data_IF_338226451005
#
_entry.id   IF_338226451005
#
_cell.length_a   1.000
_cell.length_b   1.000
_cell.length_c   1.000
_cell.angle_alpha   90.00
_cell.angle_beta   90.00
_cell.angle_gamma   90.00
#
_symmetry.space_group_name_H-M   'P 1'
#
loop_
_entity.id
_entity.type
_entity.pdbx_description
1 polymer ?
#
# COMPACT_ATOMS: atom_id res chain seq x y z
N UNK A 1 -8.23 -2.82 -23.95
CA UNK A 1 -8.36 -4.04 -23.70
C UNK A 1 -9.79 -4.99 -23.23
N UNK A 2 -10.57 -5.54 -22.99
CA UNK A 2 -11.46 -5.86 -22.67
C UNK A 2 -11.78 -7.12 -21.89
N UNK A 3 -11.92 -6.73 -20.21
CA UNK A 3 -11.43 -7.70 -19.07
C UNK A 3 -12.42 -8.21 -18.95
N UNK A 4 -12.55 -9.96 -18.71
CA UNK A 4 -13.75 -10.33 -18.07
C UNK A 4 -13.84 -10.46 -16.75
N UNK A 5 -14.95 -10.66 -16.02
CA UNK A 5 -14.52 -10.86 -14.71
C UNK A 5 -15.04 -12.04 -14.20
N UNK A 6 -14.43 -12.33 -12.78
CA UNK A 6 -14.46 -13.56 -12.66
C UNK A 6 -15.96 -13.74 -11.47
N UNK A 7 -16.78 -14.89 -11.55
CA UNK A 7 -18.31 -15.04 -10.95
C UNK A 7 -17.30 -15.03 -8.94
N UNK A 8 -18.45 -14.38 -8.20
CA UNK A 8 -17.66 -14.07 -6.69
C UNK A 8 -18.12 -15.91 -6.54
N UNK A 9 -17.12 -15.83 -5.16
CA UNK A 9 -17.33 -17.39 -4.58
C UNK A 9 -16.11 -17.95 -5.56
N UNK A 10 -14.91 -17.47 -6.33
CA UNK A 10 -14.07 -18.80 -7.20
C UNK A 10 -12.52 -18.94 -6.34
N UNK A 11 -12.58 -17.97 -4.95
CA UNK A 11 -11.96 -18.30 -3.99
C UNK A 11 -11.84 -20.20 -3.28
N UNK A 12 -13.76 -20.27 -2.78
CA UNK A 12 -13.49 -21.12 -2.29
C UNK A 12 -13.39 -22.08 -3.54
N UNK A 13 -13.40 -22.48 -4.75
CA UNK A 13 -13.17 -23.58 -5.94
C UNK A 13 -11.85 -24.15 -5.54
N UNK A 14 -12.05 -25.42 -5.25
CA UNK A 14 -10.73 -26.08 -5.20
C UNK A 14 -10.38 -26.37 -5.90
N UNK A 15 -10.42 -26.48 -7.82
CA UNK A 15 -9.97 -26.38 -8.97
C UNK A 15 -9.24 -25.36 -9.53
N UNK A 16 -9.64 -23.97 -8.81
CA UNK A 16 -9.33 -22.79 -8.99
C UNK A 16 -7.52 -22.51 -9.28
N UNK A 17 -6.82 -23.53 -8.16
CA UNK A 17 -5.49 -22.90 -8.29
C UNK A 17 -4.88 -23.75 -9.88
N UNK A 18 -5.16 -25.53 -9.94
CA UNK A 18 -4.69 -25.84 -10.93
C UNK A 18 -5.59 -25.32 -12.39
N UNK A 19 -6.43 -25.33 -12.31
CA UNK A 19 -6.72 -24.44 -13.64
C UNK A 19 -5.65 -22.80 -13.80
N UNK A 20 -5.57 -22.52 -12.73
CA UNK A 20 -4.75 -21.28 -13.39
C UNK A 20 -3.70 -21.35 -13.36
N UNK A 21 -2.97 -22.49 -13.06
CA UNK A 21 -1.55 -22.78 -13.21
C UNK A 21 -1.23 -23.45 -15.08
N UNK A 22 -2.55 -23.84 -15.74
CA UNK A 22 -2.77 -24.64 -16.35
C UNK A 22 -3.50 -23.49 -17.81
N UNK A 23 -4.46 -22.64 -17.71
CA UNK A 23 -4.70 -21.59 -18.02
C UNK A 23 -6.01 -21.86 -18.48
N UNK A 24 -6.69 -22.42 -18.01
CA UNK A 24 -8.17 -22.55 -18.02
C UNK A 24 -9.24 -22.07 -17.22
N UNK A 25 -8.60 -20.39 -16.78
CA UNK A 25 -9.50 -19.84 -16.09
C UNK A 25 -10.45 -19.19 -16.73
N UNK A 26 -9.99 -19.38 -17.93
CA UNK A 26 -11.06 -18.46 -19.63
C UNK A 26 -12.38 -19.47 -19.63
N UNK A 27 -12.73 -20.21 -18.78
CA UNK A 27 -14.04 -21.57 -19.46
C UNK A 27 -14.97 -20.09 -18.47
N UNK A 28 -16.05 -20.60 -18.93
CA UNK A 28 -17.66 -20.10 -18.66
C UNK A 28 -17.82 -20.73 -17.29
N UNK A 29 -17.38 -21.52 -16.90
CA UNK A 29 -17.69 -21.98 -15.44
C UNK A 29 -16.83 -20.92 -14.31
N UNK A 30 -16.11 -20.09 -14.55
CA UNK A 30 -15.38 -19.32 -14.27
C UNK A 30 -15.96 -17.90 -13.91
N UNK A 31 -16.75 -17.34 -15.25
CA UNK A 31 -16.23 -16.12 -15.57
C UNK A 31 -18.31 -15.66 -15.42
N UNK A 32 -18.15 -14.82 -14.88
CA UNK A 32 -19.73 -14.09 -14.55
C UNK A 32 -20.64 -13.52 -15.63
N UNK A 33 -20.33 -13.23 -16.87
CA UNK A 33 -20.67 -12.40 -17.81
C UNK A 33 -20.03 -11.24 -17.63
N UNK A 34 -19.57 -10.53 -16.89
CA UNK A 34 -19.68 -8.78 -16.79
C UNK A 34 -17.89 -8.65 -17.17
N UNK A 35 -17.83 -7.36 -17.70
CA UNK A 35 -16.40 -7.35 -18.29
C UNK A 35 -16.34 -5.79 -18.07
N UNK A 36 -15.02 -4.81 -17.76
CA UNK A 36 -14.50 -4.17 -17.99
C UNK A 36 -13.31 -4.05 -19.10
N UNK A 37 -13.89 -2.58 -19.72
CA UNK A 37 -12.93 -2.39 -21.06
C UNK A 37 -12.10 -1.34 -20.15
N UNK A 38 -10.38 -1.52 -20.06
CA UNK A 38 -9.28 -0.99 -19.70
C UNK A 38 -8.46 -0.46 -21.10
N UNK A 39 -7.41 0.29 -20.73
CA UNK A 39 -6.08 0.70 -21.29
C UNK A 39 -5.64 -0.96 -21.88
N UNK A 40 -5.03 -0.72 -22.80
CA UNK A 40 -3.41 -1.79 -22.73
C UNK A 40 -2.56 -1.58 -21.71
N UNK A 41 -2.17 -2.69 -20.70
CA UNK A 41 -1.31 -2.20 -19.73
C UNK A 41 -0.25 -3.37 -20.03
N UNK A 42 0.81 -2.30 -19.46
CA UNK A 42 1.95 -3.17 -19.27
C UNK A 42 2.20 -4.33 -18.24
N UNK A 43 3.51 -5.14 -18.07
CA UNK A 43 3.18 -5.90 -17.17
C UNK A 43 3.80 -5.29 -15.71
N UNK A 44 3.64 -5.72 -14.67
CA UNK A 44 3.83 -5.21 -13.18
C UNK A 44 4.56 -6.06 -11.89
N UNK A 45 4.88 -5.51 -11.48
CA UNK A 45 5.60 -6.40 -9.95
C UNK A 45 4.19 -6.13 -9.18
N UNK A 46 3.63 -7.49 -8.12
CA UNK A 46 2.48 -7.63 -7.17
C UNK A 46 2.88 -7.53 -6.16
N UNK A 47 3.84 -8.48 -6.08
CA UNK A 47 4.27 -8.99 -4.38
C UNK A 47 5.66 -8.64 -4.33
N UNK A 48 5.92 -8.17 -2.84
CA UNK A 48 7.89 -7.67 -2.34
C UNK A 48 7.53 -8.42 -1.23
N UNK A 49 9.02 -9.51 -0.83
CA UNK A 49 9.37 -9.71 0.04
C UNK A 49 10.05 -8.98 1.46
N UNK A 50 11.18 -8.19 0.68
CA UNK A 50 11.95 -7.25 1.38
C UNK A 50 12.31 -6.04 0.77
N UNK A 51 11.05 -4.59 1.07
CA UNK A 51 11.36 -3.83 0.53
C UNK A 51 12.48 -2.69 1.19
N UNK A 52 13.63 -3.10 2.02
CA UNK A 52 14.83 -2.61 2.46
C UNK A 52 15.96 -3.24 0.98
N UNK A 53 15.39 -4.34 -0.04
CA UNK A 53 16.31 -4.09 -0.84
C UNK A 53 15.60 -3.69 -2.10
N UNK A 54 16.82 -2.70 -2.30
CA UNK A 54 16.75 -1.43 -3.37
C UNK A 54 16.06 -1.96 -4.72
N UNK A 55 16.32 -2.87 -5.58
CA UNK A 55 15.18 -3.70 -6.55
C UNK A 55 13.91 -3.37 -6.29
N UNK A 56 13.47 -3.83 -5.09
CA UNK A 56 12.20 -4.13 -4.62
C UNK A 56 11.91 -2.98 -4.68
N UNK A 57 12.04 -1.70 -3.99
CA UNK A 57 12.11 -0.43 -3.90
C UNK A 57 11.43 0.13 -5.50
N UNK A 58 12.56 0.09 -6.22
CA UNK A 58 12.24 0.43 -7.70
C UNK A 58 11.09 -0.36 -8.52
N UNK A 59 11.01 -1.73 -8.09
CA UNK A 59 9.89 -2.65 -8.64
C UNK A 59 8.38 -1.90 -7.83
N UNK A 60 8.55 -1.38 -6.57
CA UNK A 60 7.27 -1.35 -5.49
C UNK A 60 7.11 0.54 -6.44
N UNK A 61 7.69 1.17 -6.46
CA UNK A 61 7.89 2.17 -7.30
C UNK A 61 7.29 2.40 -9.13
N UNK A 62 7.74 1.22 -9.45
CA UNK A 62 7.60 0.76 -10.89
C UNK A 62 5.41 0.63 -10.90
N UNK A 63 5.42 -0.19 -9.62
CA UNK A 63 4.15 -0.68 -9.69
C UNK A 63 2.59 0.95 -9.57
N UNK A 64 3.65 1.33 -8.64
CA UNK A 64 2.57 3.15 -8.49
C UNK A 64 2.88 3.86 -9.83
N UNK A 65 4.04 3.90 -10.60
CA UNK A 65 3.77 4.55 -11.72
C UNK A 65 2.50 3.92 -12.45
N UNK A 66 2.50 2.41 -13.11
CA UNK A 66 2.07 2.12 -13.41
C UNK A 66 0.38 2.19 -13.43
N UNK A 67 0.05 2.36 -11.67
CA UNK A 67 -1.09 2.68 -11.53
C UNK A 67 -1.64 3.54 -11.50
N UNK A 68 -0.77 5.03 -11.20
CA UNK A 68 -1.08 6.07 -11.70
C UNK A 68 -1.25 6.48 -13.51
N UNK A 69 -0.79 5.73 -14.14
CA UNK A 69 -0.45 6.02 -15.65
C UNK A 69 -2.39 5.06 -16.22
N UNK A 70 -2.39 4.43 -15.88
CA UNK A 70 -3.26 3.28 -16.50
C UNK A 70 -4.51 3.20 -15.86
N UNK A 71 -4.74 2.97 -14.22
CA UNK A 71 -5.84 2.58 -13.65
C UNK A 71 -6.92 3.75 -13.00
N UNK A 72 -5.59 4.93 -12.50
CA UNK A 72 -6.36 6.45 -12.20
C UNK A 72 -7.25 6.69 -12.68
N UNK A 73 -7.16 6.79 -14.07
CA UNK A 73 -7.97 7.40 -14.94
C UNK A 73 -9.54 6.77 -14.94
N UNK A 74 -9.92 5.35 -14.61
CA UNK A 74 -10.52 4.16 -14.45
C UNK A 74 -11.52 4.64 -13.50
N UNK A 75 -12.88 4.42 -13.05
CA UNK A 75 -13.98 4.76 -12.27
C UNK A 75 -13.57 4.03 -11.28
N UNK A 76 -13.02 4.55 -9.89
CA UNK A 76 -12.91 4.38 -8.38
C UNK A 76 -13.58 3.00 -8.06
N UNK A 77 -14.70 2.76 -8.51
CA UNK A 77 -15.74 1.80 -8.47
C UNK A 77 -14.68 0.55 -8.68
N UNK A 78 -14.44 0.91 -9.96
CA UNK A 78 -13.51 -0.39 -10.87
C UNK A 78 -12.06 -0.64 -10.27
N UNK A 79 -10.93 0.08 -9.97
CA UNK A 79 -9.53 -0.27 -9.46
C UNK A 79 -10.01 -0.44 -8.41
N UNK A 80 -10.64 -0.54 -7.29
CA UNK A 80 -11.12 -0.33 -6.01
C UNK A 80 -11.67 -1.89 -5.49
N UNK A 81 -12.58 -2.59 -7.06
CA UNK A 81 -12.74 -4.04 -6.82
C UNK A 81 -11.85 -5.05 -6.80
N UNK A 82 -11.97 -6.11 -6.09
CA UNK A 82 -11.11 -7.52 -5.69
C UNK A 82 -11.78 -8.00 -6.69
N UNK A 83 -12.21 -8.25 -7.36
CA UNK A 83 -12.66 -9.21 -8.19
C UNK A 83 -12.19 -8.83 -9.56
N UNK A 84 -12.08 -7.20 -9.86
CA UNK A 84 -12.11 -7.13 -10.54
C UNK A 84 -9.97 -7.03 -11.10
N UNK A 85 -9.54 -7.02 -9.86
CA UNK A 85 -7.64 -7.33 -9.57
C UNK A 85 -7.56 -8.81 -10.08
N UNK A 86 -8.22 -9.69 -9.44
CA UNK A 86 -7.81 -10.99 -9.59
C UNK A 86 -8.15 -11.36 -11.35
N UNK A 87 -9.41 -11.09 -11.70
CA UNK A 87 -9.75 -11.13 -13.02
C UNK A 87 -8.35 -11.21 -13.82
N UNK A 88 -7.92 -9.73 -13.57
CA UNK A 88 -7.32 -8.97 -14.38
C UNK A 88 -5.82 -9.96 -14.24
N UNK A 89 -5.68 -10.05 -12.87
CA UNK A 89 -4.06 -10.62 -13.01
C UNK A 89 -4.03 -12.55 -13.55
N UNK A 90 -5.42 -13.11 -12.98
CA UNK A 90 -5.49 -14.66 -13.01
C UNK A 90 -5.82 -14.39 -14.77
N UNK A 91 -6.60 -14.03 -15.22
CA UNK A 91 -6.88 -13.85 -16.99
C UNK A 91 -5.93 -13.46 -17.51
N UNK A 92 -5.06 -12.65 -17.39
CA UNK A 92 -4.36 -11.66 -18.66
C UNK A 92 -3.22 -11.36 -18.45
N UNK A 93 -2.71 -11.71 -16.84
CA UNK A 93 -1.20 -11.43 -16.55
C UNK A 93 -0.87 -13.20 -16.55
N UNK A 94 -1.41 -14.12 -16.24
CA UNK A 94 -1.03 -15.85 -15.75
C UNK A 94 0.36 -15.33 -16.29
N UNK A 95 0.73 -15.57 -17.48
CA UNK A 95 2.22 -15.70 -17.83
C UNK A 95 3.49 -15.41 -17.40
N UNK A 96 3.09 -14.12 -17.33
CA UNK A 96 4.07 -12.87 -16.39
C UNK A 96 4.41 -13.67 -15.42
N UNK A 97 2.86 -13.36 -14.15
CA UNK A 97 3.16 -14.10 -13.00
C UNK A 97 3.63 -15.44 -12.81
N UNK A 98 3.21 -16.36 -13.38
CA UNK A 98 4.31 -17.37 -13.34
C UNK A 98 6.01 -17.60 -13.66
N UNK A 99 6.28 -16.25 -14.67
CA UNK A 99 7.83 -16.30 -14.72
C UNK A 99 7.85 -16.03 -13.83
N UNK A 100 7.94 -14.56 -13.36
CA UNK A 100 8.18 -13.80 -12.16
C UNK A 100 8.44 -13.94 -10.62
N UNK A 101 7.33 -14.88 -10.31
CA UNK A 101 6.71 -15.87 -9.04
C UNK A 101 6.87 -17.17 -9.50
N UNK A 102 7.89 -17.47 -9.24
CA UNK A 102 7.87 -19.86 -10.02
C UNK A 102 7.79 -20.18 -8.69
N UNK A 103 7.70 -19.76 -7.30
CA UNK A 103 7.07 -20.16 -6.19
C UNK A 103 5.50 -20.88 -6.25
N UNK A 104 4.92 -19.77 -7.14
CA UNK A 104 3.45 -20.34 -7.23
C UNK A 104 3.20 -21.55 -7.79
N UNK A 105 4.23 -21.91 -8.91
CA UNK A 105 3.59 -23.24 -9.47
C UNK A 105 3.59 -24.94 -8.65
N UNK A 106 4.92 -24.29 -7.38
CA UNK A 106 4.76 -25.59 -6.57
C UNK A 106 4.10 -25.49 -5.21
N UNK A 107 3.02 -24.56 -4.75
CA UNK A 107 2.29 -23.98 -3.41
C UNK A 107 0.92 -23.17 -3.99
N UNK A 108 0.05 -23.77 -3.81
CA UNK A 108 -1.59 -23.34 -3.67
C UNK A 108 -1.06 -21.98 -2.43
N UNK A 109 -1.06 -22.07 -1.49
CA UNK A 109 -0.68 -21.29 -0.43
C UNK A 109 0.33 -19.99 -0.76
N UNK A 110 1.22 -19.77 -1.51
CA UNK A 110 1.91 -18.96 -2.54
C UNK A 110 0.64 -18.12 -3.31
N UNK A 111 -0.26 -19.24 -4.27
CA UNK A 111 -0.97 -18.50 -5.32
C UNK A 111 -1.91 -17.61 -4.01
N UNK A 112 -2.55 -18.10 -3.32
CA UNK A 112 -3.46 -17.29 -2.45
C UNK A 112 -2.56 -15.65 -1.50
N UNK A 113 -1.82 -16.06 -0.99
CA UNK A 113 -0.89 -14.80 -1.01
C UNK A 113 -0.22 -13.74 -1.58
N UNK A 114 -0.10 -14.34 -2.91
CA UNK A 114 0.63 -13.51 -3.94
C UNK A 114 -0.46 -12.68 -4.96
N UNK A 115 -1.72 -13.68 -5.42
CA UNK A 115 -2.10 -13.54 -6.60
C UNK A 115 -3.53 -13.22 -6.33
N UNK A 116 -4.72 -13.97 -5.24
CA UNK A 116 -5.69 -13.71 -4.85
C UNK A 116 -5.67 -13.10 -3.73
N UNK A 117 -4.93 -12.89 -2.99
CA UNK A 117 -4.66 -12.21 -1.41
C UNK A 117 -5.81 -11.32 -1.36
N UNK A 118 -6.58 -11.17 -0.19
CA UNK A 118 -7.69 -10.73 -0.10
C UNK A 118 -7.17 -8.78 -0.24
N UNK A 119 -7.89 -8.20 -0.54
CA UNK A 119 -7.61 -6.78 -1.19
C UNK A 119 -8.08 -5.49 -0.25
N UNK A 120 -7.10 -5.33 0.85
CA UNK A 120 -7.28 -5.09 1.87
C UNK A 120 -6.07 -4.57 2.51
N UNK A 121 -5.90 -3.48 3.08
CA UNK A 121 -4.36 -2.59 3.34
C UNK A 121 -2.82 -3.46 3.64
N UNK A 122 -3.22 -5.33 3.53
CA UNK A 122 -1.89 -6.03 3.54
C UNK A 122 -1.85 -6.28 1.78
N UNK A 123 -2.26 -6.10 1.07
CA UNK A 123 -2.39 -6.14 -0.25
C UNK A 123 -1.45 -4.90 -1.09
N UNK A 124 -0.46 -5.28 -1.83
CA UNK A 124 0.62 -4.66 -2.33
C UNK A 124 -0.26 -3.89 -3.17
N UNK A 125 -1.12 -4.02 -4.55
CA UNK A 125 -1.70 -3.25 -5.45
C UNK A 125 -2.09 -2.12 -4.41
N UNK A 126 -3.02 -2.71 -3.68
CA UNK A 126 -4.46 -1.71 -2.96
C UNK A 126 -3.31 -1.13 -2.10
N UNK A 127 -2.05 -0.78 -1.77
CA UNK A 127 -1.60 0.01 -1.06
C UNK A 127 -0.24 1.24 -1.91
N UNK A 128 -0.18 0.42 -3.01
CA UNK A 128 -0.06 1.25 -4.29
C UNK A 128 -1.22 1.94 -4.80
N UNK A 129 -2.05 1.75 -5.04
CA UNK A 129 -3.12 2.18 -5.09
C UNK A 129 -3.60 3.89 -4.30
N UNK A 130 -3.47 3.07 -2.90
CA UNK A 130 -4.19 4.43 -2.10
C UNK A 130 -2.72 5.27 -2.42
N UNK A 131 -1.63 5.03 -2.09
CA UNK A 131 -0.55 5.91 -2.34
C UNK A 131 -0.37 6.86 -4.00
N UNK A 132 -0.85 6.08 -4.75
CA UNK A 132 -0.87 6.61 -5.82
C UNK A 132 -2.61 7.35 -5.92
N UNK A 133 -2.84 7.44 -5.96
CA UNK A 133 -4.28 7.89 -5.48
C UNK A 133 -3.67 8.97 -4.46
N UNK A 134 -3.45 9.17 -3.63
CA UNK A 134 -3.42 10.36 -2.36
C UNK A 134 -2.57 11.44 -2.83
N UNK A 135 -1.46 10.86 -3.71
CA UNK A 135 -0.10 11.66 -4.13
C UNK A 135 -0.74 12.57 -5.70
N UNK A 136 -1.78 11.96 -6.54
CA UNK A 136 -1.93 12.44 -7.35
C UNK A 136 -3.37 13.22 -7.14
N UNK A 137 -3.72 13.05 -6.47
CA UNK A 137 -4.84 13.88 -5.86
C UNK A 137 -4.81 14.80 -4.80
N UNK A 138 -3.80 15.07 -3.89
CA UNK A 138 -3.24 15.71 -2.70
C UNK A 138 -1.69 16.86 -3.02
N UNK A 139 -1.16 16.23 -4.17
CA UNK A 139 0.26 17.09 -4.32
C UNK A 139 0.54 17.41 -6.04
N UNK A 140 0.87 18.59 -6.18
CA UNK A 140 1.54 19.01 -7.72
C UNK A 140 2.43 17.42 -8.52
N UNK A 141 2.12 17.33 -9.54
CA UNK A 141 2.40 16.55 -10.45
C UNK A 141 3.89 16.57 -10.67
N UNK A 142 4.73 17.68 -10.36
CA UNK A 142 6.25 17.72 -10.08
C UNK A 142 6.64 17.16 -9.42
N UNK A 143 5.97 16.64 -8.13
CA UNK A 143 6.63 16.16 -7.08
C UNK A 143 6.28 14.67 -6.65
N UNK A 144 6.02 13.86 -7.77
CA UNK A 144 5.18 12.85 -7.67
C UNK A 144 5.97 11.65 -7.32
N UNK A 145 7.67 11.83 -8.00
CA UNK A 145 8.45 10.97 -7.92
C UNK A 145 9.05 11.27 -6.25
N UNK A 146 9.32 12.02 -6.13
CA UNK A 146 9.39 12.08 -4.54
C UNK A 146 8.59 11.78 -3.45
N UNK A 147 7.30 11.80 -3.60
CA UNK A 147 6.28 11.00 -2.92
C UNK A 147 6.55 10.04 -3.03
N UNK A 148 6.23 9.09 -4.54
CA UNK A 148 6.92 7.99 -4.44
C UNK A 148 7.98 7.50 -3.41
N UNK A 149 9.38 7.54 -3.78
CA UNK A 149 10.27 7.78 -2.99
C UNK A 149 10.17 7.65 -1.25
N UNK A 150 9.21 9.09 -1.06
CA UNK A 150 8.91 8.52 0.53
C UNK A 150 8.27 7.93 1.07
N UNK A 151 7.16 7.23 0.44
CA UNK A 151 6.11 6.26 0.56
C UNK A 151 6.87 5.01 1.04
N UNK A 152 7.55 4.64 -0.64
CA UNK A 152 8.29 3.20 -0.72
C UNK A 152 9.92 3.69 0.80
N UNK A 153 10.19 4.69 0.75
CA UNK A 153 11.48 4.51 1.99
C UNK A 153 10.84 4.46 3.41
N UNK A 154 9.06 4.82 3.55
CA UNK A 154 8.39 4.58 4.92
C UNK A 154 7.56 3.50 4.88
N UNK A 155 7.69 2.44 4.12
CA UNK A 155 6.69 1.47 4.13
C UNK A 155 5.78 1.19 5.32
N UNK A 156 6.39 0.85 6.23
CA UNK A 156 6.05 0.36 7.48
C UNK A 156 4.92 1.26 8.08
N UNK A 157 5.42 2.73 8.25
CA UNK A 157 4.68 3.80 9.11
C UNK A 157 3.44 3.62 8.16
N UNK A 158 3.64 3.98 6.70
CA UNK A 158 2.51 3.69 5.57
C UNK A 158 1.88 2.56 5.77
N UNK A 159 2.06 1.16 6.04
CA UNK A 159 1.26 0.19 6.29
C UNK A 159 0.08 0.52 7.37
N UNK A 160 0.99 1.31 8.34
CA UNK A 160 0.30 1.56 10.05
C UNK A 160 -1.02 2.77 9.61
N UNK A 161 -0.68 3.19 8.94
CA UNK A 161 -1.80 4.98 8.36
C UNK A 161 -2.94 3.98 7.81
N UNK A 162 -2.41 3.19 6.52
CA UNK A 162 -3.34 2.58 5.87
C UNK A 162 -3.96 1.39 6.55
N UNK A 163 -3.83 0.87 7.52
CA UNK A 163 -4.15 -0.22 8.59
C UNK A 163 -5.48 0.32 9.59
N UNK A 164 -5.52 1.95 9.60
CA UNK A 164 -6.32 2.28 10.54
C UNK A 164 -7.88 3.12 9.56
N UNK A 165 -8.55 2.79 9.22
CA UNK A 165 -9.61 3.00 8.00
C UNK A 165 -9.83 4.94 8.45
N UNK A 166 -9.79 5.34 10.09
CA UNK A 166 -9.28 7.07 10.00
C UNK A 166 -8.37 7.49 9.34
N UNK A 167 -6.79 6.91 9.13
CA UNK A 167 -6.38 7.81 8.76
C UNK A 167 -6.11 7.54 7.07
N UNK A 168 -6.95 6.67 6.44
CA UNK A 168 -7.04 6.54 5.05
C UNK A 168 -7.66 7.86 4.69
N UNK A 169 -6.86 9.05 4.74
CA UNK A 169 -7.19 10.35 4.02
C UNK A 169 -6.21 11.01 3.44
N UNK A 170 -6.26 11.04 2.51
CA UNK A 170 -4.92 12.02 1.71
C UNK A 170 -4.25 13.01 2.02
N UNK A 171 -5.12 13.63 2.84
CA UNK A 171 -4.51 14.92 3.24
C UNK A 171 -3.62 14.45 4.80
N UNK A 172 -4.27 13.85 5.35
CA UNK A 172 -2.98 13.44 6.47
C UNK A 172 -2.23 12.58 5.98
N UNK A 173 -2.13 11.62 5.19
CA UNK A 173 -1.34 10.73 4.62
C UNK A 173 -0.21 11.53 3.90
N UNK A 174 0.01 12.47 3.52
CA UNK A 174 0.94 13.43 2.60
C UNK A 174 1.35 14.28 3.68
N UNK A 175 0.54 14.85 4.61
CA UNK A 175 0.99 16.00 5.83
C UNK A 175 1.61 14.91 6.51
N UNK A 176 1.54 13.83 7.35
CA UNK A 176 2.51 12.62 7.40
C UNK A 176 3.88 12.35 6.90
N UNK A 177 4.02 12.64 5.56
CA UNK A 177 5.06 12.09 4.61
C UNK A 177 6.29 13.31 5.26
N UNK A 178 5.16 14.81 4.74
CA UNK A 178 6.02 15.88 4.55
C UNK A 178 6.53 16.54 5.92
N UNK A 179 6.01 15.77 6.78
CA UNK A 179 6.17 15.84 8.53
C UNK A 179 8.25 14.99 8.47
N UNK A 180 7.69 13.78 8.27
CA UNK A 180 8.89 12.42 8.25
C UNK A 180 9.79 13.36 7.23
N UNK A 181 9.76 13.82 6.11
CA UNK A 181 10.93 14.59 5.84
C UNK A 181 11.25 15.69 5.82
N UNK A 182 10.64 16.87 6.10
CA UNK A 182 11.38 17.98 7.01
C UNK A 182 12.11 17.61 8.15
N UNK A 183 11.19 17.01 8.82
CA UNK A 183 12.20 16.86 10.41
C UNK A 183 13.69 15.68 10.01
N UNK A 184 13.79 15.11 9.24
CA UNK A 184 14.77 13.98 8.74
C UNK A 184 13.99 12.51 9.69
N UNK A 185 12.95 12.44 9.79
CA UNK A 185 12.95 11.27 10.76
C UNK A 185 12.83 9.78 10.61
N UNK A 186 12.97 9.76 9.05
CA UNK A 186 12.32 8.88 8.36
C UNK A 186 13.35 7.65 8.99
N UNK A 187 14.52 7.65 9.30
CA UNK A 187 15.30 6.52 9.85
C UNK A 187 15.03 6.18 11.06
N UNK A 188 14.59 7.27 11.76
CA UNK A 188 13.91 6.64 13.26
C UNK A 188 12.72 6.10 13.17
N UNK A 189 11.76 6.16 12.12
CA UNK A 189 10.62 5.99 11.96
C UNK A 189 10.35 4.13 11.86
N UNK A 190 11.47 3.70 11.31
CA UNK A 190 11.76 2.53 10.38
C UNK A 190 12.26 1.71 12.16
N UNK A 191 13.25 2.45 13.12
CA UNK A 191 13.80 2.04 13.98
C UNK A 191 12.94 1.45 14.72
N UNK A 192 13.83 0.26 15.33
CA UNK A 192 13.08 -0.85 16.82
C UNK A 192 13.26 0.28 17.75
N UNK A 193 12.51 0.00 19.07
CA UNK A 193 12.67 0.78 20.28
C UNK A 193 13.24 -0.54 20.72
N UNK A 194 14.02 0.00 21.22
CA UNK A 194 14.98 -0.96 22.32
C UNK A 194 14.78 -0.36 24.11
N UNK A 195 14.33 -1.91 24.75
CA UNK A 195 14.29 -1.23 25.74
C UNK A 195 13.11 -1.41 26.54
N UNK A 196 12.02 -1.14 25.66
CA UNK A 196 10.75 -1.25 26.59
C UNK A 196 10.38 -2.72 25.86
N UNK A 197 10.48 -3.75 26.78
CA UNK A 197 9.65 -4.78 26.89
C UNK A 197 8.24 -4.47 27.59
N UNK A 198 7.81 -3.87 27.74
CA UNK A 198 6.37 -3.67 28.02
C UNK A 198 5.18 -2.96 26.96
N UNK A 199 6.15 -2.68 25.72
CA UNK A 199 5.54 -2.56 24.83
C UNK A 199 5.11 -3.45 23.61
N UNK A 200 6.14 -5.02 23.75
CA UNK A 200 6.43 -5.58 23.05
C UNK A 200 7.28 -6.00 22.11
N UNK A 201 7.54 -7.73 21.86
CA UNK A 201 8.19 -7.60 20.65
C UNK A 201 8.21 -6.88 19.17
N UNK A 202 9.14 -6.14 18.27
CA UNK A 202 9.46 -5.63 17.18
C UNK A 202 8.14 -4.77 17.04
N UNK A 203 8.38 -3.79 18.29
CA UNK A 203 7.92 -2.25 18.23
C UNK A 203 8.97 -1.26 17.42
N UNK A 204 8.07 -0.43 16.41
CA UNK A 204 8.54 0.72 16.05
C UNK A 204 8.40 2.16 16.19
N UNK A 205 9.48 3.32 16.14
CA UNK A 205 8.68 4.42 16.58
C UNK A 205 7.69 5.00 16.01
N UNK A 206 7.90 4.75 14.26
CA UNK A 206 6.33 4.92 13.79
C UNK A 206 5.42 4.57 13.88
N UNK A 207 5.85 2.97 14.31
CA UNK A 207 4.21 2.19 14.71
C UNK A 207 3.13 3.23 16.04
N UNK A 208 4.49 3.76 16.76
CA UNK A 208 3.94 4.04 18.30
C UNK A 208 3.40 5.62 18.02
N UNK A 209 4.10 6.15 16.75
CA UNK A 209 3.58 7.67 16.92
C UNK A 209 1.86 7.33 16.04
N UNK A 210 1.97 6.68 15.19
CA UNK A 210 0.73 6.27 14.40
C UNK A 210 -0.83 5.72 15.62
N UNK A 211 -0.17 5.20 16.41
CA UNK A 211 -1.03 4.44 17.82
C UNK A 211 -1.52 5.73 18.52
N UNK A 212 -0.44 6.00 19.07
CA UNK A 212 -1.12 7.29 19.53
C UNK A 212 -1.61 8.36 19.33
N UNK A 213 -1.55 8.60 17.78
CA UNK A 213 -2.83 9.45 17.00
C UNK A 213 -4.18 8.42 17.18
N UNK A 214 -3.76 7.46 16.94
CA UNK A 214 -5.17 6.59 17.23
C UNK A 214 -5.68 6.88 18.36
N UNK A 215 -5.52 6.90 19.35
CA UNK A 215 -5.54 6.96 20.57
C UNK A 215 -6.18 8.06 20.77
N UNK A 216 -5.82 9.10 20.53
CA UNK A 216 -6.27 11.02 20.84
C UNK A 216 -7.34 11.14 19.85
N UNK A 217 -7.84 10.58 19.19
CA UNK A 217 -9.06 10.81 18.07
C UNK A 217 -9.84 11.04 18.68
N UNK A 218 -10.43 11.80 19.85
CA UNK A 218 -11.11 13.29 19.68
C UNK A 218 -10.41 14.62 19.44
N UNK A 219 -9.02 14.60 19.44
CA UNK A 219 -8.72 15.88 19.71
C UNK A 219 -7.58 15.71 18.08
N UNK A 220 -7.73 14.68 17.73
CA UNK A 220 -7.38 14.24 15.96
C UNK A 220 -7.99 14.64 14.80
N UNK A 221 -9.34 14.93 15.23
CA UNK A 221 -10.72 15.17 14.12
C UNK A 221 -10.14 15.78 13.22
N UNK A 222 -10.26 15.00 11.88
CA UNK A 222 -10.26 15.48 10.79
C UNK A 222 -9.17 16.32 9.92
N UNK A 223 -9.52 16.15 8.43
CA UNK A 223 -8.45 16.90 7.64
C UNK A 223 -8.69 18.26 7.72
N UNK A 224 -8.96 18.87 8.97
CA UNK A 224 -8.58 20.46 9.09
C UNK A 224 -7.81 20.68 9.87
N UNK A 225 -6.86 19.50 10.36
CA UNK A 225 -5.90 19.87 11.36
C UNK A 225 -4.55 20.53 10.75
N UNK A 226 -4.26 21.75 10.89
CA UNK A 226 -3.42 22.20 9.93
C UNK A 226 -1.74 21.43 10.30
N UNK A 227 -1.46 21.18 9.29
CA UNK A 227 0.18 20.51 9.15
C UNK A 227 0.92 20.79 10.29
N UNK A 228 1.15 22.15 10.52
CA UNK A 228 1.95 22.78 11.71
C UNK A 228 1.51 21.92 13.10
N UNK A 229 0.09 21.79 13.29
CA UNK A 229 -0.88 21.53 14.58
C UNK A 229 -0.10 19.80 14.66
N UNK A 230 -0.51 19.65 13.37
CA UNK A 230 0.00 18.07 13.26
C UNK A 230 1.47 17.57 13.45
N UNK A 231 2.16 18.00 13.18
CA UNK A 231 3.53 18.15 13.07
C UNK A 231 4.17 18.49 14.67
N UNK A 232 3.38 19.15 15.32
CA UNK A 232 3.57 19.50 17.07
C UNK A 232 3.16 18.06 17.50
N UNK A 233 1.71 17.50 17.12
CA UNK A 233 1.27 16.40 17.59
C UNK A 233 2.40 15.45 17.41
N UNK A 234 2.92 15.03 16.13
CA UNK A 234 3.73 14.27 15.53
C UNK A 234 5.15 13.80 16.53
N UNK A 235 5.70 15.20 16.47
CA UNK A 235 6.45 15.52 17.34
C UNK A 235 7.09 14.78 18.84
N UNK A 236 5.21 15.75 19.38
CA UNK A 236 5.00 14.95 20.95
C UNK A 236 5.12 13.58 21.46
N UNK A 237 4.31 12.86 20.26
CA UNK A 237 4.09 11.58 19.96
C UNK A 237 5.33 10.70 20.37
N UNK A 238 6.33 10.82 19.08
CA UNK A 238 7.71 10.71 18.94
C UNK A 238 8.46 10.70 20.48
N UNK A 239 8.59 11.57 20.97
CA UNK A 239 9.15 11.95 22.43
C UNK A 239 8.82 11.42 23.40
N UNK A 240 7.27 10.30 23.22
CA UNK A 240 7.01 9.33 24.53
C UNK A 240 8.05 8.10 23.94
N UNK A 241 8.57 8.26 23.10
CA UNK A 241 9.60 7.16 23.17
C UNK A 241 11.02 6.66 22.57
N UNK A 242 10.96 8.40 22.06
CA UNK A 242 11.91 8.47 21.73
C UNK A 242 13.53 9.84 22.13
N UNK A 243 14.19 9.73 23.01
CA UNK A 243 14.67 10.55 23.72
C UNK A 243 16.43 11.02 23.36
N UNK A 244 16.64 10.92 21.79
CA UNK A 244 17.40 11.43 21.23
C UNK A 244 18.06 12.56 21.14
N UNK A 245 19.15 13.48 20.87
CA UNK A 245 19.53 14.76 20.84
C UNK A 245 18.01 15.72 19.90
N UNK A 246 17.98 16.69 20.29
CA UNK A 246 16.59 17.62 19.76
C UNK A 246 16.67 17.21 18.11
N UNK A 247 15.00 16.64 18.23
CA UNK A 247 14.43 16.89 16.90
C UNK A 247 14.45 18.12 16.70
N UNK A 248 14.52 19.23 16.60
CA UNK A 248 14.56 20.70 17.03
C UNK A 248 13.29 21.02 16.47
N UNK A 249 12.20 21.21 17.11
CA UNK A 249 11.07 21.79 16.92
C UNK A 249 11.84 23.11 16.86
N UNK A 250 11.66 24.11 16.24
CA UNK A 250 12.14 25.50 15.87
C UNK A 250 10.21 26.03 16.38
N UNK A 251 10.80 26.26 17.15
CA UNK A 251 10.22 27.40 18.26
C UNK A 251 9.84 28.20 17.33
N UNK A 252 8.52 28.63 17.03
CA UNK A 252 8.22 30.18 16.17
C UNK A 252 8.16 30.62 17.79
N UNK A 253 8.71 32.02 17.50
CA UNK A 253 8.46 33.51 18.01
C UNK A 253 7.84 34.21 17.06
#
# INVERSE_FOLDING_TARGET
MEIKLLKEGYKNNDEFYQDFLVGNLHDDKYLSGDSVVIDDIPDFPIYFTDINNEDQKKEFIQLMSVIHDYFLNLDREIYFNEIFWHSFLCLYKREYILKKYPQLISSENYFHRIVIKNFDWQNHIYRALLGSQYVNDYTNGSDQQRYYELIVNNLDLVNYIMKYPIFRNGNFFINILDIVDETNTSKIMKSTIKGRDDLGKDERYGRRVIFEFNKSYPIVLSPMIEKSDLKNYFLKFLSYYYQGEEVAATKGE
#
